data_IF_650731854356
#
_entry.id   IF_650731854356
#
_cell.length_a   1.000
_cell.length_b   1.000
_cell.length_c   1.000
_cell.angle_alpha   90.00
_cell.angle_beta   90.00
_cell.angle_gamma   90.00
#
_symmetry.space_group_name_H-M   'P 1'
#
loop_
_entity.id
_entity.type
_entity.pdbx_description
1 polymer ?
#
# COMPACT_ATOMS: atom_id res chain seq x y z
N UNK A 1 -9.28 -13.20 7.43
CA UNK A 1 -9.09 -15.17 7.04
C UNK A 1 -7.92 -15.10 5.92
N UNK A 2 -7.11 -15.88 6.16
CA UNK A 2 -6.02 -16.06 5.45
C UNK A 2 -7.06 -17.58 4.36
N UNK A 3 -6.82 -17.20 3.16
CA UNK A 3 -7.06 -18.41 1.86
C UNK A 3 -5.64 -19.00 2.10
N UNK A 4 -5.69 -19.91 2.05
CA UNK A 4 -4.69 -21.49 1.51
C UNK A 4 -4.99 -21.80 0.07
N UNK A 5 -3.93 -21.47 -0.10
CA UNK A 5 -4.34 -22.63 -2.05
C UNK A 5 -2.85 -23.87 -1.87
N UNK A 6 -3.26 -24.69 -1.97
CA UNK A 6 -2.47 -25.80 -1.80
C UNK A 6 -1.45 -26.25 0.12
N UNK A 7 -2.33 -25.72 0.73
CA UNK A 7 -1.13 -26.01 1.96
C UNK A 7 -0.45 -25.00 1.87
N UNK A 8 -0.43 -24.09 1.44
CA UNK A 8 0.66 -22.99 1.84
C UNK A 8 0.40 -21.43 1.84
N UNK A 9 0.18 -20.86 2.82
CA UNK A 9 -0.51 -19.31 2.95
C UNK A 9 0.06 -18.16 1.97
N UNK A 10 -0.63 -18.03 1.37
CA UNK A 10 -0.99 -17.29 0.35
C UNK A 10 -0.56 -16.34 1.03
N UNK A 11 0.91 -15.51 0.65
CA UNK A 11 1.18 -14.34 1.45
C UNK A 11 0.17 -13.20 1.19
N UNK A 12 -0.24 -12.22 2.15
CA UNK A 12 -1.26 -11.17 1.76
C UNK A 12 -1.01 -10.05 0.20
N UNK A 13 -1.80 -10.05 -0.58
CA UNK A 13 -1.24 -9.76 -1.64
C UNK A 13 -0.50 -8.16 -1.41
N UNK A 14 0.48 -8.06 -1.56
CA UNK A 14 1.13 -6.94 -1.40
C UNK A 14 1.31 -6.22 -2.75
N UNK A 15 1.01 -4.79 -3.28
CA UNK A 15 1.31 -4.13 -4.20
C UNK A 15 2.40 -3.04 -3.38
N UNK A 16 3.53 -3.53 -4.45
CA UNK A 16 4.72 -2.55 -4.73
C UNK A 16 4.16 -1.13 -5.18
N UNK A 17 4.71 -0.34 -4.52
CA UNK A 17 4.73 1.16 -5.38
C UNK A 17 5.79 1.49 -5.66
N UNK A 18 6.44 2.00 -6.68
CA UNK A 18 7.76 2.29 -7.55
C UNK A 18 7.98 3.49 -8.17
N UNK A 19 8.73 4.52 -7.42
CA UNK A 19 8.38 6.04 -8.43
C UNK A 19 9.36 6.72 -7.37
N UNK A 20 10.53 7.45 -8.51
CA UNK A 20 11.26 8.78 -7.50
C UNK A 20 10.47 9.77 -6.59
N UNK A 21 9.73 9.83 -7.29
CA UNK A 21 8.60 10.99 -6.19
C UNK A 21 8.25 10.32 -5.14
N UNK A 22 7.72 9.55 -4.64
CA UNK A 22 7.21 8.82 -3.78
C UNK A 22 8.39 9.32 -2.16
N UNK A 23 9.59 9.22 -2.12
CA UNK A 23 10.30 9.97 -1.30
C UNK A 23 10.03 11.03 -0.90
N UNK A 24 9.81 11.89 -1.97
CA UNK A 24 9.81 13.24 -2.09
C UNK A 24 8.20 13.84 -1.88
N UNK A 25 7.32 13.06 -1.84
CA UNK A 25 5.90 13.19 -1.52
C UNK A 25 5.43 12.30 0.02
N UNK A 26 6.99 12.38 0.38
CA UNK A 26 6.93 11.94 1.98
C UNK A 26 5.99 10.33 1.93
N UNK A 27 6.43 9.45 1.45
CA UNK A 27 5.93 8.26 1.12
C UNK A 27 7.13 7.57 2.01
N UNK A 28 7.63 7.35 2.83
CA UNK A 28 8.56 6.41 4.06
C UNK A 28 8.27 5.15 3.64
N UNK A 29 9.27 4.25 3.79
CA UNK A 29 8.74 2.72 4.51
C UNK A 29 8.30 2.83 5.91
N UNK A 30 7.05 1.46 5.79
CA UNK A 30 6.79 1.51 6.76
C UNK A 30 5.86 2.60 7.96
N UNK A 31 5.70 3.83 7.24
CA UNK A 31 4.69 4.79 7.78
C UNK A 31 3.21 3.99 7.62
N UNK A 32 2.02 4.55 8.32
CA UNK A 32 0.97 4.14 7.93
C UNK A 32 0.10 5.18 7.12
N UNK A 33 -0.42 4.52 6.25
CA UNK A 33 -1.15 5.15 5.45
C UNK A 33 -2.44 4.77 5.06
N UNK A 34 -3.32 5.93 4.37
CA UNK A 34 -4.60 5.38 3.85
C UNK A 34 -5.10 4.88 2.46
N UNK A 35 -5.66 3.90 2.59
CA UNK A 35 -5.85 3.31 1.20
C UNK A 35 -7.57 3.32 1.10
N UNK A 36 -7.57 4.08 -0.38
CA UNK A 36 -9.37 4.25 -0.40
C UNK A 36 -9.34 3.77 -2.15
N UNK A 37 -10.78 3.49 -2.48
CA UNK A 37 -11.16 3.19 -3.49
C UNK A 37 -11.82 4.22 -4.06
N UNK A 38 -11.51 5.05 -4.90
CA UNK A 38 -12.55 6.45 -5.41
C UNK A 38 -12.33 5.87 -7.08
N UNK A 39 -13.52 5.96 -7.64
CA UNK A 39 -13.96 6.05 -9.13
C UNK A 39 -12.91 5.44 -9.96
N UNK A 40 -13.00 4.37 -8.99
CA UNK A 40 -12.21 2.67 -9.86
C UNK A 40 -10.50 2.89 -9.75
N UNK A 41 -10.31 4.15 -9.43
CA UNK A 41 -8.64 4.15 -8.86
C UNK A 41 -8.43 3.75 -6.87
N UNK A 42 -7.18 3.19 -7.03
CA UNK A 42 -6.79 3.55 -5.79
C UNK A 42 -6.10 4.42 -5.27
N UNK A 43 -6.56 5.16 -3.96
CA UNK A 43 -6.21 6.66 -3.63
C UNK A 43 -5.07 5.83 -2.30
N UNK A 44 -3.95 6.37 -2.09
CA UNK A 44 -3.15 6.17 -1.71
C UNK A 44 -2.41 7.41 -0.27
N UNK A 45 -3.05 7.56 0.69
CA UNK A 45 -2.81 9.13 1.24
C UNK A 45 -2.21 9.02 2.95
N UNK A 46 -1.18 10.08 2.89
CA UNK A 46 -0.45 9.69 4.19
C UNK A 46 -0.22 10.96 4.73
N UNK A 47 -0.55 11.07 6.21
CA UNK A 47 -0.39 12.63 6.85
C UNK A 47 1.08 12.57 6.77
N UNK A 48 1.45 14.13 6.52
CA UNK A 48 2.73 14.43 6.50
C UNK A 48 2.97 15.50 7.54
N UNK A 49 3.64 15.53 8.54
CA UNK A 49 3.80 16.14 9.47
C UNK A 49 5.07 17.11 9.28
N UNK A 50 4.93 18.40 8.01
CA UNK A 50 6.26 19.63 7.90
C UNK A 50 6.31 21.03 8.87
#
# INVERSE_FOLDING_TARGET
MYVQLNGRPIPPSAINLKGYSLGESGFITEMPVVVTVERGKIVIETDINI
#
